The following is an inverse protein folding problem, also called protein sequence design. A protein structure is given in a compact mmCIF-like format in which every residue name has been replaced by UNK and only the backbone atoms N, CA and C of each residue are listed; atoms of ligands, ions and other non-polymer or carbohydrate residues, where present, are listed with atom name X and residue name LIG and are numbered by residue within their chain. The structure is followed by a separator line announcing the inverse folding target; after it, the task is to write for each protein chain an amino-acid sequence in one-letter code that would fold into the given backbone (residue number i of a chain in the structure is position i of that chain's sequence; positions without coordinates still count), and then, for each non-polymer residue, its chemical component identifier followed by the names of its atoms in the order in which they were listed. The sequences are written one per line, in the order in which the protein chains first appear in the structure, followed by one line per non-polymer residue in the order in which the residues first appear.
data_IF_349780340866
#
_entry.id   IF_349780340866
#
_cell.length_a   1.000
_cell.length_b   1.000
_cell.length_c   1.000
_cell.angle_alpha   90.00
_cell.angle_beta   90.00
_cell.angle_gamma   90.00
#
_symmetry.space_group_name_H-M   'P 1'
#
loop_
_entity.id
_entity.type
_entity.pdbx_description
1 polymer ?
#
# COMPACT_ATOMS: atom_id res chain seq x y z
N UNK A 1 3.09 -64.20 5.68
CA UNK A 1 4.39 -63.47 4.79
C UNK A 1 3.70 -61.64 4.61
N UNK A 2 4.85 -60.74 4.96
CA UNK A 2 4.66 -59.38 5.70
C UNK A 2 4.80 -58.76 4.39
N UNK A 3 3.99 -57.31 4.30
CA UNK A 3 4.95 -56.38 3.46
C UNK A 3 4.86 -56.09 1.84
N UNK A 4 4.11 -55.00 1.36
CA UNK A 4 4.66 -54.06 1.41
C UNK A 4 3.99 -52.91 1.18
N UNK A 5 3.60 -51.91 1.79
CA UNK A 5 2.98 -50.73 1.25
C UNK A 5 4.09 -49.75 0.62
N UNK A 6 4.16 -49.22 -0.07
CA UNK A 6 4.85 -48.86 -1.21
C UNK A 6 4.01 -46.71 -0.61
N UNK A 7 4.89 -46.38 0.37
CA UNK A 7 5.10 -44.77 0.57
C UNK A 7 5.65 -44.32 -1.17
N UNK A 8 4.79 -43.89 -1.10
CA UNK A 8 4.87 -42.28 -2.15
C UNK A 8 5.46 -40.87 -1.64
N UNK A 9 6.48 -41.03 -1.34
CA UNK A 9 6.83 -39.47 -0.46
C UNK A 9 6.80 -38.46 -0.95
N UNK A 10 6.32 -37.72 -0.13
CA UNK A 10 6.82 -36.60 -0.46
C UNK A 10 8.03 -35.96 -0.60
N UNK A 11 8.18 -35.56 -2.53
CA UNK A 11 9.24 -34.51 -2.81
C UNK A 11 9.46 -33.52 -2.14
N UNK A 12 10.30 -33.03 -1.88
CA UNK A 12 10.55 -31.86 -1.15
C UNK A 12 10.26 -30.85 -2.15
N UNK A 13 9.33 -29.88 -1.68
CA UNK A 13 9.29 -28.61 -2.64
C UNK A 13 10.63 -27.91 -3.01
N UNK A 14 10.30 -27.63 -4.22
CA UNK A 14 12.02 -26.96 -4.88
C UNK A 14 11.88 -25.51 -4.05
N UNK A 15 12.91 -25.65 -3.20
CA UNK A 15 12.93 -24.11 -2.36
C UNK A 15 13.20 -22.92 -3.87
N UNK A 16 12.24 -21.49 -2.76
CA UNK A 16 12.21 -20.32 -3.38
C UNK A 16 12.47 -19.71 -4.67
N UNK A 17 11.13 -18.85 -4.63
CA UNK A 17 10.77 -18.26 -6.14
C UNK A 17 11.94 -17.21 -6.60
N UNK A 18 12.47 -17.77 -7.44
CA UNK A 18 13.22 -16.63 -8.33
C UNK A 18 13.45 -15.16 -7.61
N UNK A 19 13.67 -14.48 -6.49
CA UNK A 19 14.62 -13.34 -6.13
C UNK A 19 15.34 -12.52 -6.97
N UNK A 20 15.48 -11.40 -6.48
CA UNK A 20 16.76 -11.08 -7.00
C UNK A 20 18.04 -11.41 -6.59
N UNK A 21 19.00 -11.28 -6.89
CA UNK A 21 20.31 -11.88 -6.39
C UNK A 21 21.51 -10.20 -6.02
N UNK A 22 21.57 -9.80 -4.79
CA UNK A 22 22.62 -8.49 -4.05
C UNK A 22 23.92 -9.20 -5.13
N UNK A 23 24.70 -10.10 -5.73
CA UNK A 23 26.32 -10.49 -5.82
C UNK A 23 26.28 -10.09 -7.15
N UNK A 24 24.96 -9.60 -8.08
CA UNK A 24 24.99 -9.73 -9.63
C UNK A 24 24.85 -7.59 -9.36
N UNK A 25 24.60 -6.75 -8.03
CA UNK A 25 24.79 -6.03 -8.01
C UNK A 25 25.72 -4.96 -8.65
N UNK A 26 25.45 -3.42 -9.40
CA UNK A 26 26.67 -2.46 -9.68
C UNK A 26 26.88 -2.34 -8.04
N UNK A 27 28.16 -1.68 -8.20
CA UNK A 27 28.81 -0.82 -6.75
C UNK A 27 27.73 0.36 -6.41
N UNK A 28 27.20 0.98 -7.42
CA UNK A 28 26.28 2.03 -6.41
C UNK A 28 25.28 1.24 -6.70
N UNK A 29 24.47 0.45 -6.34
CA UNK A 29 23.23 -0.56 -5.89
C UNK A 29 23.81 -1.37 -4.91
N UNK A 30 25.00 -1.95 -4.48
CA UNK A 30 25.59 -2.37 -3.81
C UNK A 30 25.54 -1.16 -2.49
N UNK A 31 26.37 -0.24 -3.05
CA UNK A 31 26.41 1.02 -1.91
C UNK A 31 25.00 1.28 -1.20
N UNK A 32 24.27 0.95 -1.83
CA UNK A 32 22.76 1.89 -1.31
C UNK A 32 21.87 0.63 -0.56
N UNK A 33 22.39 -0.97 -1.01
CA UNK A 33 21.29 -1.80 0.04
C UNK A 33 21.58 -1.14 1.51
N UNK A 34 22.83 -0.72 1.89
CA UNK A 34 22.81 -0.92 3.68
C UNK A 34 22.45 0.85 4.24
N UNK A 35 22.27 1.51 2.99
CA UNK A 35 21.37 3.08 3.19
C UNK A 35 20.40 3.66 3.69
N UNK A 36 20.97 3.84 5.48
CA UNK A 36 20.00 4.11 6.11
C UNK A 36 18.93 5.40 5.99
N UNK A 37 17.53 5.21 5.97
CA UNK A 37 16.84 6.10 5.88
C UNK A 37 16.23 6.77 7.08
N UNK A 38 16.48 7.98 6.62
CA UNK A 38 15.89 9.09 7.89
C UNK A 38 14.70 8.84 8.40
N UNK A 39 14.00 8.34 9.48
CA UNK A 39 12.87 7.68 10.06
C UNK A 39 12.40 8.82 10.69
N UNK A 40 11.23 9.51 11.24
CA UNK A 40 10.35 10.54 12.17
C UNK A 40 10.87 10.15 13.46
N UNK A 41 11.22 11.23 13.82
CA UNK A 41 11.42 10.82 15.27
C UNK A 41 10.20 9.97 16.60
N UNK A 42 9.20 10.36 15.56
CA UNK A 42 8.45 9.13 16.67
C UNK A 42 8.09 7.99 16.64
N UNK A 43 8.77 7.54 15.41
CA UNK A 43 9.35 6.05 14.86
C UNK A 43 10.74 5.91 15.84
N UNK A 44 11.67 6.23 16.26
CA UNK A 44 12.66 5.76 16.74
C UNK A 44 12.53 5.97 18.40
N UNK A 45 11.23 6.26 18.96
CA UNK A 45 11.03 6.39 20.01
C UNK A 45 10.47 4.80 20.19
N UNK A 46 10.65 3.93 21.77
CA UNK A 46 10.36 2.99 22.34
C UNK A 46 8.76 3.06 22.06
N UNK A 47 8.39 3.74 22.64
CA UNK A 47 6.71 4.08 22.40
C UNK A 47 6.28 5.40 21.64
N UNK A 48 5.41 5.11 21.19
CA UNK A 48 4.33 6.21 20.89
C UNK A 48 3.04 6.54 20.84
N UNK A 49 1.79 6.80 21.13
CA UNK A 49 0.65 7.47 21.78
C UNK A 49 0.23 7.84 19.93
N UNK A 50 -1.13 7.02 19.93
CA UNK A 50 -2.39 7.47 18.67
C UNK A 50 -3.07 8.33 19.73
N UNK A 51 -3.18 9.53 18.61
CA UNK A 51 -4.11 10.92 19.16
C UNK A 51 -5.02 10.94 17.90
N UNK A 52 -5.72 10.59 18.10
CA UNK A 52 -7.87 11.37 17.39
C UNK A 52 -7.43 12.86 17.06
N UNK A 53 -7.83 13.51 16.23
CA UNK A 53 -7.58 14.81 15.29
C UNK A 53 -9.39 15.10 15.17
N UNK A 54 -9.58 15.74 14.56
CA UNK A 54 -10.81 15.82 13.92
C UNK A 54 -11.71 15.31 12.81
N UNK A 55 -12.60 15.04 13.34
CA UNK A 55 -13.33 13.93 12.21
C UNK A 55 -13.33 14.56 10.34
N UNK A 56 -13.32 13.73 9.96
CA UNK A 56 -12.90 13.71 8.50
C UNK A 56 -14.58 13.91 7.76
N UNK A 57 -14.04 14.70 6.70
CA UNK A 57 -15.49 14.65 5.74
C UNK A 57 -15.32 14.49 4.17
N UNK A 58 -16.24 14.31 3.60
CA UNK A 58 -15.84 14.42 1.74
C UNK A 58 -15.38 15.74 1.53
N UNK A 59 -14.72 15.72 0.18
CA UNK A 59 -14.50 17.29 -0.16
C UNK A 59 -15.52 17.78 -1.37
N UNK A 60 -16.71 15.94 -2.06
CA UNK A 60 -17.72 16.73 -2.65
C UNK A 60 -18.73 15.62 -2.20
N UNK A 61 -20.40 15.93 -2.36
CA UNK A 61 -21.25 15.56 -1.75
C UNK A 61 -21.27 14.47 -0.69
N UNK A 62 -20.99 15.41 0.54
CA UNK A 62 -20.65 14.43 1.91
C UNK A 62 -21.84 13.37 2.14
N UNK A 63 -22.71 13.79 1.83
CA UNK A 63 -24.12 12.92 2.06
C UNK A 63 -24.28 11.54 1.18
N UNK A 64 -23.78 11.39 0.13
CA UNK A 64 -23.91 10.54 -0.89
C UNK A 64 -22.80 9.50 0.05
N UNK A 65 -21.42 10.17 0.11
CA UNK A 65 -20.65 9.68 0.33
C UNK A 65 -20.74 8.51 1.49
N UNK A 66 -21.10 9.21 2.82
CA UNK A 66 -21.82 8.61 4.00
C UNK A 66 -22.88 7.91 3.62
N UNK A 67 -23.40 7.56 2.45
CA UNK A 67 -24.94 6.22 2.22
C UNK A 67 -23.67 5.61 1.70
N UNK A 68 -22.49 5.60 1.13
CA UNK A 68 -21.76 4.25 0.66
C UNK A 68 -20.47 4.27 1.67
N UNK A 69 -20.60 4.54 2.79
CA UNK A 69 -19.34 4.32 3.16
C UNK A 69 -19.81 4.17 5.36
N UNK A 70 -21.26 3.58 5.25
CA UNK A 70 -21.51 3.78 6.69
C UNK A 70 -20.64 3.35 7.96
N UNK A 71 -19.48 2.79 7.85
CA UNK A 71 -18.82 2.36 8.59
C UNK A 71 -17.65 2.74 8.54
N UNK A 72 -17.01 3.62 7.47
CA UNK A 72 -15.45 4.62 7.46
C UNK A 72 -15.80 6.16 7.54
N UNK A 73 -17.43 6.46 7.09
CA UNK A 73 -17.67 7.98 7.10
C UNK A 73 -17.29 8.72 8.27
N UNK A 74 -16.67 9.58 8.53
CA UNK A 74 -16.23 10.50 9.57
C UNK A 74 -15.34 10.21 10.13
N UNK A 75 -14.08 8.99 10.06
CA UNK A 75 -13.24 8.57 10.74
C UNK A 75 -12.15 9.99 11.38
N UNK A 76 -11.69 9.80 12.74
CA UNK A 76 -10.97 10.89 13.05
C UNK A 76 -9.41 11.29 12.26
N UNK A 77 -8.90 12.11 11.65
CA UNK A 77 -7.57 12.06 11.30
C UNK A 77 -6.75 11.57 12.73
N UNK A 78 -5.61 11.18 12.65
CA UNK A 78 -4.56 10.62 13.29
C UNK A 78 -3.17 11.26 13.47
N UNK A 79 -2.76 11.52 14.51
CA UNK A 79 -1.30 11.73 15.08
C UNK A 79 -0.81 11.13 15.90
N UNK A 80 0.88 10.58 15.46
CA UNK A 80 1.52 10.21 16.14
C UNK A 80 2.42 11.08 17.20
N UNK A 81 2.37 10.41 18.68
CA UNK A 81 2.53 11.73 19.96
C UNK A 81 3.86 10.82 20.70
N UNK A 82 5.23 11.17 20.80
CA UNK A 82 5.81 10.42 21.76
C UNK A 82 5.67 9.90 23.16
N UNK A 83 5.95 9.02 23.81
CA UNK A 83 5.37 8.69 24.53
C UNK A 83 6.35 7.69 25.86
N UNK A 84 6.66 8.03 26.77
CA UNK A 84 7.41 7.38 27.43
C UNK A 84 6.89 6.12 28.41
N UNK A 85 5.57 6.27 28.28
CA UNK A 85 4.57 5.00 28.94
C UNK A 85 4.37 4.32 27.36
N UNK A 86 4.26 3.01 27.35
CA UNK A 86 2.94 2.36 26.49
C UNK A 86 2.47 2.23 27.11
N UNK A 87 1.34 3.08 25.70
CA UNK A 87 -0.62 2.69 26.21
C UNK A 87 -0.63 1.23 26.10
N UNK A 88 -1.58 0.81 26.65
CA UNK A 88 -2.04 -0.18 26.88
C UNK A 88 -2.43 -1.20 25.07
N UNK A 89 -2.02 -0.51 24.07
CA UNK A 89 -2.94 -0.64 22.53
C UNK A 89 -1.95 -0.38 21.61
N UNK A 90 -0.46 -0.27 21.80
CA UNK A 90 0.26 0.82 21.00
C UNK A 90 1.24 -0.43 20.11
N UNK A 91 1.78 -1.19 20.91
CA UNK A 91 2.81 -2.80 20.47
C UNK A 91 1.94 -4.01 21.44
N UNK A 92 1.43 -4.76 20.20
CA UNK A 92 0.31 -5.74 20.74
C UNK A 92 1.13 -6.71 20.69
N UNK A 93 1.31 -7.81 21.95
CA UNK A 93 2.27 -8.57 22.18
C UNK A 93 1.72 -9.78 21.39
N UNK A 94 0.63 -9.35 20.51
CA UNK A 94 0.54 -10.60 19.80
C UNK A 94 1.06 -10.53 18.24
N UNK A 95 1.35 -11.72 17.44
CA UNK A 95 2.11 -11.78 16.79
C UNK A 95 1.02 -11.12 15.22
N UNK A 96 1.34 -10.44 14.62
CA UNK A 96 0.52 -9.53 13.16
C UNK A 96 0.38 -10.47 11.95
N UNK A 97 -0.01 -11.01 11.47
CA UNK A 97 -0.42 -11.34 9.88
C UNK A 97 -0.62 -10.18 9.09
N UNK A 98 0.34 -9.48 8.20
CA UNK A 98 0.38 -8.60 7.56
C UNK A 98 0.24 -8.92 6.08
N UNK A 99 -0.88 -8.36 5.28
CA UNK A 99 -0.63 -8.64 3.57
C UNK A 99 -0.04 -7.38 2.92
N UNK A 100 0.50 -7.48 2.17
CA UNK A 100 1.14 -6.06 1.09
C UNK A 100 0.89 -6.32 -0.35
N UNK A 101 0.40 -5.53 -1.15
CA UNK A 101 0.27 -5.30 -2.78
C UNK A 101 0.81 -3.92 -3.32
N UNK A 102 1.43 -4.39 -4.32
CA UNK A 102 1.84 -3.14 -5.27
C UNK A 102 0.63 -3.30 -6.74
N UNK A 103 -0.15 -1.83 -6.33
CA UNK A 103 -1.34 -1.50 -7.29
C UNK A 103 -0.78 -0.67 -8.60
N UNK A 104 -1.04 -0.49 -9.82
CA UNK A 104 -1.00 0.28 -10.82
C UNK A 104 0.91 0.29 -11.20
N UNK A 105 0.90 1.39 -12.08
CA UNK A 105 2.19 1.98 -12.47
C UNK A 105 2.81 2.10 -11.49
N UNK A 106 4.74 1.39 -11.55
CA UNK A 106 5.37 1.72 -11.03
C UNK A 106 5.91 3.04 -10.64
N UNK A 107 6.60 3.03 -9.34
CA UNK A 107 7.08 4.22 -8.21
C UNK A 107 8.18 4.06 -7.95
N UNK A 108 9.29 5.01 -8.11
CA UNK A 108 10.39 4.87 -7.30
C UNK A 108 9.94 4.77 -5.63
N UNK A 109 10.60 3.93 -5.01
CA UNK A 109 10.20 3.94 -3.11
C UNK A 109 9.46 2.39 -3.51
N UNK A 110 8.54 1.97 -3.93
CA UNK A 110 7.59 0.78 -3.62
C UNK A 110 8.27 -0.48 -3.21
N UNK A 111 9.41 -0.77 -3.25
CA UNK A 111 10.42 -1.51 -2.30
C UNK A 111 10.62 -1.09 -0.78
N UNK A 112 10.82 0.32 -0.54
CA UNK A 112 11.15 0.81 0.67
C UNK A 112 9.79 0.98 1.62
N UNK A 113 8.48 1.03 1.02
CA UNK A 113 7.52 0.79 1.79
C UNK A 113 7.39 -0.67 2.25
N UNK A 114 7.40 -1.28 1.47
CA UNK A 114 7.89 -3.63 1.94
C UNK A 114 8.56 -2.91 3.33
N UNK A 115 9.70 -2.79 2.73
CA UNK A 115 10.57 -3.02 3.35
C UNK A 115 10.51 -2.06 4.68
N UNK A 116 9.84 -1.00 4.55
CA UNK A 116 9.61 -0.23 6.01
C UNK A 116 8.71 -1.04 7.60
N UNK A 117 7.91 -1.63 6.55
CA UNK A 117 6.68 -2.29 6.94
C UNK A 117 7.43 -3.70 7.78
N UNK A 118 8.24 -4.05 6.77
CA UNK A 118 8.76 -5.39 7.32
C UNK A 118 10.15 -4.82 8.74
N UNK A 119 10.38 -4.17 8.56
CA UNK A 119 11.57 -3.88 9.65
C UNK A 119 10.41 -3.42 10.92
N UNK A 120 9.54 -2.70 10.75
CA UNK A 120 8.68 -2.67 11.90
C UNK A 120 8.15 -3.35 12.37
N UNK A 121 7.94 -4.32 11.53
CA UNK A 121 7.16 -6.00 11.91
C UNK A 121 8.37 -6.43 12.64
N UNK A 122 9.39 -6.64 12.31
CA UNK A 122 10.39 -7.27 12.91
C UNK A 122 11.12 -6.67 14.42
N UNK A 123 10.98 -5.42 14.54
CA UNK A 123 11.47 -4.67 15.68
C UNK A 123 10.58 -4.74 16.58
N UNK A 124 9.03 -4.03 16.46
CA UNK A 124 7.94 -3.99 17.05
C UNK A 124 6.88 -4.91 17.51
N UNK A 125 6.86 -5.97 16.97
CA UNK A 125 6.28 -7.07 16.80
C UNK A 125 6.57 -8.08 16.04
N UNK A 126 7.64 -9.00 17.28
CA UNK A 126 8.58 -9.61 16.63
C UNK A 126 7.43 -11.20 16.20
N UNK A 127 8.01 -12.01 16.00
CA UNK A 127 7.41 -12.88 15.15
C UNK A 127 6.06 -12.65 14.50
N UNK A 128 6.29 -11.40 13.61
CA UNK A 128 4.79 -11.37 12.96
C UNK A 128 5.18 -12.03 11.48
N UNK A 129 4.61 -11.82 10.52
CA UNK A 129 4.45 -12.66 9.31
C UNK A 129 4.21 -11.45 8.07
N UNK A 130 4.93 -11.11 6.97
CA UNK A 130 4.32 -10.14 6.09
C UNK A 130 4.58 -11.00 5.01
N UNK A 131 3.29 -10.99 4.01
CA UNK A 131 2.75 -11.64 2.68
C UNK A 131 2.96 -10.56 1.38
N UNK A 132 3.77 -10.92 0.70
CA UNK A 132 3.25 -10.37 -0.50
C UNK A 132 2.55 -10.44 -1.82
N UNK A 133 1.44 -10.35 -2.35
CA UNK A 133 0.56 -10.38 -3.17
C UNK A 133 1.22 -10.16 -4.45
N UNK A 134 1.14 -11.60 -5.32
CA UNK A 134 1.98 -11.06 -6.88
C UNK A 134 0.55 -10.30 -7.55
N UNK A 135 1.43 -9.57 -8.06
CA UNK A 135 0.78 -8.93 -9.34
C UNK A 135 -0.28 -8.14 -9.40
N UNK A 136 -0.07 -7.37 -8.48
CA UNK A 136 -1.51 -6.64 -8.04
C UNK A 136 -2.80 -6.64 -7.45
N UNK A 137 -3.38 -6.32 -7.45
CA UNK A 137 -4.90 -6.51 -6.96
C UNK A 137 -5.59 -8.28 -6.99
N UNK A 138 -5.29 -8.67 -8.35
CA UNK A 138 -5.97 -9.89 -8.76
C UNK A 138 -4.38 -11.35 -8.32
N UNK A 139 -3.38 -11.17 -7.31
CA UNK A 139 -3.26 -11.79 -6.36
C UNK A 139 -3.58 -12.14 -5.19
N UNK A 140 -4.42 -10.98 -4.53
CA UNK A 140 -5.04 -10.71 -3.07
C UNK A 140 -6.43 -11.98 -3.60
N UNK A 141 -6.88 -11.90 -5.16
CA UNK A 141 -8.32 -12.52 -5.24
C UNK A 141 -8.18 -13.83 -5.69
N UNK A 142 -7.19 -14.10 -6.34
CA UNK A 142 -6.75 -15.56 -7.04
C UNK A 142 -5.63 -16.50 -5.29
N UNK A 143 -5.20 -15.66 -4.44
CA UNK A 143 -4.60 -16.24 -3.26
C UNK A 143 -2.82 -16.37 -3.40
N UNK A 144 -2.24 -15.72 -4.96
CA UNK A 144 -0.85 -15.39 -4.93
C UNK A 144 -0.46 -14.99 -4.16
N UNK A 145 0.77 -15.23 -3.64
CA UNK A 145 1.17 -14.19 -2.47
C UNK A 145 2.87 -15.12 -2.41
N UNK A 146 3.64 -14.47 -1.35
CA UNK A 146 4.88 -15.03 -1.27
C UNK A 146 4.94 -14.49 0.36
N UNK A 147 5.18 -15.04 0.97
CA UNK A 147 5.90 -14.81 2.52
C UNK A 147 7.38 -13.99 2.71
N UNK A 148 7.55 -12.88 3.04
CA UNK A 148 8.71 -11.85 2.71
C UNK A 148 9.16 -12.34 3.78
N UNK A 149 10.36 -12.84 3.69
CA UNK A 149 11.83 -12.90 4.91
C UNK A 149 12.53 -12.03 4.83
N UNK A 150 13.83 -11.98 5.87
CA UNK A 150 15.08 -11.09 5.55
C UNK A 150 15.57 -10.96 4.31
N UNK A 151 16.07 -12.24 4.05
CA UNK A 151 16.88 -12.78 2.90
C UNK A 151 16.11 -12.36 1.06
N UNK A 152 15.20 -12.19 1.49
CA UNK A 152 14.30 -12.12 0.29
C UNK A 152 14.17 -10.89 0.52
N UNK A 153 14.33 -10.15 0.91
CA UNK A 153 13.43 -8.77 1.23
C UNK A 153 15.03 -7.49 0.89
N UNK A 154 16.24 -8.04 1.30
CA UNK A 154 17.36 -7.54 1.39
C UNK A 154 18.01 -7.16 0.20
N UNK A 155 17.75 -7.91 -0.75
CA UNK A 155 18.48 -7.39 -2.45
C UNK A 155 17.48 -6.09 -2.65
N UNK A 156 16.29 -5.83 -2.57
CA UNK A 156 15.14 -4.60 -2.95
C UNK A 156 15.53 -3.40 -2.31
N UNK A 157 16.44 -3.78 -0.96
CA UNK A 157 16.51 -2.31 -0.28
C UNK A 157 16.92 -0.83 -1.19
N UNK A 158 16.57 -0.18 -0.83
CA UNK A 158 16.76 0.99 -1.77
C UNK A 158 16.81 1.33 -3.39
N UNK A 159 15.95 -0.46 -3.78
CA UNK A 159 16.25 -0.57 -4.85
C UNK A 159 14.57 0.26 -6.08
N UNK A 160 15.00 0.37 -6.84
CA UNK A 160 13.49 0.96 -7.92
C UNK A 160 13.01 -0.67 -8.10
N UNK A 161 12.17 -0.23 -9.08
CA UNK A 161 10.79 -1.32 -9.64
C UNK A 161 10.28 -1.19 -8.53
N UNK A 162 8.88 -1.92 -9.13
CA UNK A 162 7.96 -3.15 -8.46
C UNK A 162 8.36 -4.83 -8.46
N UNK A 163 9.51 -4.89 -9.14
CA UNK A 163 9.77 -6.04 -9.80
C UNK A 163 9.28 -7.40 -8.02
N UNK A 164 9.71 -7.24 -6.72
CA UNK A 164 9.61 -7.89 -6.01
C UNK A 164 8.59 -8.88 -5.82
N UNK A 165 7.16 -8.55 -6.10
CA UNK A 165 6.07 -9.09 -5.89
C UNK A 165 5.45 -8.30 -7.31
N UNK A 166 5.56 -8.04 -8.13
CA UNK A 166 4.94 -7.24 -9.38
C UNK A 166 3.85 -6.17 -9.02
N UNK A 167 3.20 -5.81 -10.11
CA UNK A 167 2.11 -5.14 -9.89
C UNK A 167 0.94 -4.87 -10.59
N UNK A 168 -0.25 -5.35 -11.07
CA UNK A 168 -1.49 -4.89 -11.55
C UNK A 168 -2.05 -3.61 -11.50
N UNK A 169 -3.14 -3.83 -12.14
CA UNK A 169 -4.70 -2.82 -12.54
C UNK A 169 -5.55 -3.45 -12.03
N UNK A 170 -5.81 -4.76 -11.73
CA UNK A 170 -7.32 -5.18 -11.51
C UNK A 170 -7.97 -4.72 -10.53
N UNK A 171 -9.17 -4.35 -10.84
CA UNK A 171 -10.20 -3.89 -9.58
C UNK A 171 -10.91 -4.61 -8.83
N UNK A 172 -11.75 -4.20 -8.14
CA UNK A 172 -12.36 -5.24 -7.20
C UNK A 172 -13.80 -4.57 -6.96
N UNK A 173 -14.40 -5.14 -7.71
CA UNK A 173 -15.71 -4.06 -8.38
C UNK A 173 -16.81 -5.28 -7.99
N UNK A 174 -16.93 -6.36 -8.42
CA UNK A 174 -18.05 -7.15 -8.23
C UNK A 174 -17.98 -8.02 -7.06
N UNK A 175 -19.36 -8.46 -6.65
CA UNK A 175 -19.53 -9.40 -5.11
C UNK A 175 -18.52 -10.51 -5.36
N UNK A 176 -18.62 -11.24 -6.19
CA UNK A 176 -17.36 -12.81 -6.56
C UNK A 176 -16.19 -12.41 -6.19
N UNK A 177 -15.66 -10.67 -6.45
CA UNK A 177 -14.11 -10.23 -6.16
C UNK A 177 -14.07 -9.84 -4.93
N UNK A 178 -15.24 -9.62 -4.28
CA UNK A 178 -14.65 -8.78 -2.86
C UNK A 178 -15.00 -10.22 -1.93
N UNK A 179 -15.76 -11.69 -2.33
CA UNK A 179 -15.72 -12.68 -1.84
C UNK A 179 -14.71 -13.58 -1.88
N UNK A 180 -13.87 -13.67 -3.09
CA UNK A 180 -12.85 -13.66 -2.87
C UNK A 180 -11.58 -13.29 -2.35
N UNK A 181 -11.54 -11.88 -2.05
CA UNK A 181 -10.51 -11.24 -1.24
C UNK A 181 -11.01 -11.58 0.23
N UNK A 182 -11.92 -11.91 0.30
CA UNK A 182 -12.51 -12.16 1.54
C UNK A 182 -11.85 -13.38 2.11
N UNK A 183 -12.04 -14.54 1.42
CA UNK A 183 -11.54 -16.02 1.74
C UNK A 183 -10.50 -15.44 1.71
N UNK A 184 -9.31 -14.86 1.47
CA UNK A 184 -8.16 -15.04 0.83
C UNK A 184 -7.33 -14.63 2.08
N UNK A 185 -8.20 -13.12 2.63
CA UNK A 185 -7.60 -12.64 3.99
C UNK A 185 -7.98 -13.19 5.33
N UNK A 186 -9.18 -13.94 5.12
CA UNK A 186 -9.38 -14.96 5.99
C UNK A 186 -8.63 -16.11 5.98
N UNK A 187 -8.66 -17.01 5.25
CA UNK A 187 -7.51 -17.99 4.86
C UNK A 187 -6.02 -18.20 5.69
N UNK A 188 -5.72 -16.76 5.15
CA UNK A 188 -4.34 -16.10 5.91
C UNK A 188 -4.52 -15.64 7.19
N UNK A 189 -5.44 -15.41 8.27
CA UNK A 189 -6.26 -14.88 9.01
C UNK A 189 -4.99 -13.34 9.59
N UNK A 190 -5.45 -12.72 8.22
CA UNK A 190 -4.90 -11.49 8.15
C UNK A 190 -5.32 -10.55 8.87
N UNK A 191 -4.09 -9.52 9.94
CA UNK A 191 -4.67 -8.71 10.88
C UNK A 191 -4.80 -7.18 9.79
N UNK A 192 -3.74 -7.28 8.74
CA UNK A 192 -4.21 -6.05 8.53
C UNK A 192 -3.88 -5.94 6.32
N UNK A 193 -4.18 -5.72 5.89
CA UNK A 193 -3.86 -5.62 4.35
C UNK A 193 -3.28 -4.03 3.81
N UNK A 194 -2.19 -3.96 3.28
CA UNK A 194 -1.47 -2.44 3.12
C UNK A 194 -1.59 -2.64 1.28
N UNK A 195 -2.64 -1.86 0.83
CA UNK A 195 -2.48 -1.20 -0.63
C UNK A 195 -1.36 -0.03 -0.99
N UNK A 196 -0.75 -0.57 -2.26
CA UNK A 196 0.17 0.92 -2.33
C UNK A 196 -0.30 1.10 -3.75
N UNK A 197 -0.60 2.56 -4.04
CA UNK A 197 -1.61 2.45 -5.28
C UNK A 197 -1.78 4.23 -5.02
N UNK A 198 -1.82 4.49 -6.60
CA UNK A 198 -2.35 5.48 -6.90
C UNK A 198 -4.07 5.95 -6.55
N UNK A 199 -5.03 6.63 -6.60
CA UNK A 199 -6.30 7.30 -6.32
C UNK A 199 -7.03 5.96 -6.91
N UNK A 200 -7.49 5.14 -7.73
CA UNK A 200 -8.14 3.82 -8.63
C UNK A 200 -7.89 2.43 -7.10
N UNK A 201 -6.32 2.91 -6.61
CA UNK A 201 -5.98 1.91 -5.98
C UNK A 201 -6.24 2.10 -4.47
N UNK A 202 -6.61 3.17 -4.10
CA UNK A 202 -6.72 3.59 -2.45
C UNK A 202 -8.73 3.77 -2.72
N UNK A 203 -9.39 3.63 -4.34
CA UNK A 203 -10.73 3.91 -3.89
C UNK A 203 -11.24 2.10 -3.47
N UNK A 204 -10.30 1.19 -4.30
CA UNK A 204 -10.29 0.24 -3.93
C UNK A 204 -10.17 -1.08 -2.82
N UNK A 205 -9.08 -0.11 -1.98
CA UNK A 205 -8.73 -0.19 -0.35
C UNK A 205 -10.17 0.10 0.62
N UNK A 206 -10.68 1.38 0.14
CA UNK A 206 -12.02 2.17 0.77
C UNK A 206 -12.98 1.20 0.87
N UNK A 207 -13.29 0.68 -0.68
CA UNK A 207 -14.30 -0.01 -0.90
C UNK A 207 -14.28 -2.03 0.02
N UNK A 208 -12.99 -2.22 0.23
CA UNK A 208 -12.61 -3.75 0.79
C UNK A 208 -12.27 -3.38 2.28
N UNK A 209 -12.02 -1.85 2.74
CA UNK A 209 -12.16 -1.76 4.18
C UNK A 209 -13.94 -1.80 4.48
N UNK A 210 -14.61 -1.34 3.82
CA UNK A 210 -16.41 -0.83 4.17
C UNK A 210 -17.01 -2.36 3.99
N UNK A 211 -16.57 -2.96 2.89
CA UNK A 211 -17.00 -4.30 2.81
C UNK A 211 -16.42 -5.06 3.92
N UNK A 212 -15.25 -5.60 4.41
CA UNK A 212 -14.57 -5.59 5.72
C UNK A 212 -15.36 -5.88 6.93
N UNK A 213 -15.16 -4.34 7.36
CA UNK A 213 -16.03 -3.56 8.70
C UNK A 213 -17.63 -4.33 8.35
N UNK A 214 -18.12 -3.95 7.45
CA UNK A 214 -19.76 -4.31 7.42
C UNK A 214 -20.17 -6.20 7.42
N UNK A 215 -18.93 -6.40 7.48
CA UNK A 215 -19.11 -7.96 7.93
C UNK A 215 -18.36 -8.64 9.04
N UNK A 216 -18.21 -7.31 9.94
CA UNK A 216 -17.36 -7.60 10.82
C UNK A 216 -15.56 -8.77 11.03
N UNK A 217 -15.02 -8.23 9.73
CA UNK A 217 -14.06 -8.95 9.82
C UNK A 217 -13.34 -8.46 10.67
N UNK A 218 -11.66 -9.09 10.98
CA UNK A 218 -10.63 -9.18 11.77
C UNK A 218 -9.67 -7.82 11.01
N UNK A 219 -9.53 -8.03 9.53
CA UNK A 219 -8.39 -7.80 9.11
C UNK A 219 -8.98 -6.39 8.47
N UNK A 220 -7.87 -4.89 8.89
CA UNK A 220 -8.16 -3.90 8.72
C UNK A 220 -7.14 -3.64 7.14
N UNK A 221 -7.79 -2.68 5.87
CA UNK A 221 -7.30 -2.10 5.24
C UNK A 221 -6.63 -0.97 5.15
N UNK A 222 -5.82 -0.93 4.65
CA UNK A 222 -4.66 0.44 4.98
C UNK A 222 -4.16 0.65 3.57
N UNK A 223 -4.20 2.51 3.06
CA UNK A 223 -4.02 2.49 1.66
C UNK A 223 -3.02 3.33 1.87
N UNK A 224 -1.79 3.35 0.97
CA UNK A 224 -0.65 4.27 1.11
C UNK A 224 -0.44 4.69 -0.37
N UNK A 225 0.28 6.03 0.14
CA UNK A 225 -0.63 7.16 -1.47
C UNK A 225 1.30 7.04 -1.87
N UNK A 226 1.03 6.63 -3.59
CA UNK A 226 1.75 6.39 -4.37
C UNK A 226 1.06 6.63 -6.15
N UNK A 227 2.10 7.79 -6.30
CA UNK A 227 1.85 8.47 -7.78
C UNK A 227 2.96 9.06 -8.49
N UNK A 228 3.61 8.95 -10.06
CA UNK A 228 4.22 9.67 -10.24
C UNK A 228 4.18 11.12 -10.86
N UNK A 229 2.38 11.45 -10.43
CA UNK A 229 1.88 12.32 -10.89
C UNK A 229 1.71 13.32 -10.20
N UNK A 230 2.01 13.06 -8.77
CA UNK A 230 1.30 14.20 -7.94
C UNK A 230 0.60 14.60 -7.75
N UNK A 231 -0.65 13.66 -8.28
CA UNK A 231 -1.90 14.56 -8.00
C UNK A 231 -2.93 13.82 -6.87
N UNK A 232 -2.06 12.74 -6.27
CA UNK A 232 -2.92 12.21 -4.73
C UNK A 232 -2.63 12.54 -3.83
N UNK A 233 -2.96 13.92 -3.45
CA UNK A 233 -2.79 14.77 -2.28
C UNK A 233 -4.11 15.55 -1.40
N UNK A 234 -3.63 15.74 -0.17
CA UNK A 234 -4.56 16.57 0.41
C UNK A 234 -3.82 17.37 1.46
N UNK A 235 -4.42 18.06 2.78
CA UNK A 235 -3.70 18.80 3.84
C UNK A 235 -2.87 17.76 4.21
N UNK A 236 -2.42 16.93 5.14
CA UNK A 236 -2.32 15.64 5.32
C UNK A 236 -1.62 14.48 4.88
N UNK A 237 -1.75 14.90 2.93
CA UNK A 237 -1.18 14.14 2.52
C UNK A 237 0.03 14.89 1.58
N UNK A 238 0.98 15.46 1.56
CA UNK A 238 1.05 17.11 0.88
C UNK A 238 1.88 16.52 -0.29
N UNK A 239 2.69 15.13 -0.78
CA UNK A 239 2.81 14.88 -1.59
C UNK A 239 2.52 13.03 -1.74
N UNK A 240 2.81 12.65 -2.83
CA UNK A 240 2.31 10.87 -2.86
C UNK A 240 4.09 10.65 -3.44
N UNK A 241 4.79 9.35 -2.93
CA UNK A 241 5.96 8.72 -3.34
C UNK A 241 6.41 8.58 -4.41
N UNK A 242 7.35 8.68 -5.29
CA UNK A 242 7.90 8.50 -6.41
C UNK A 242 7.74 9.43 -7.08
N UNK A 243 6.66 10.69 -6.86
CA UNK A 243 6.77 12.10 -7.65
C UNK A 243 8.07 12.94 -7.57
N UNK A 244 8.87 12.94 -6.28
CA UNK A 244 10.07 13.47 -6.17
C UNK A 244 11.30 13.17 -7.37
N UNK A 245 11.40 12.08 -7.30
CA UNK A 245 12.34 11.14 -7.99
C UNK A 245 12.24 10.96 -9.54
N UNK A 246 10.63 11.03 -9.98
CA UNK A 246 10.37 11.48 -11.14
C UNK A 246 10.76 12.47 -11.90
N UNK A 247 10.44 13.37 -11.27
CA UNK A 247 10.83 15.25 -11.52
C UNK A 247 12.10 15.24 -11.35
N UNK A 248 13.24 14.91 -10.50
CA UNK A 248 14.30 14.79 -10.62
C UNK A 248 15.42 14.42 -11.95
N UNK A 249 14.86 13.36 -12.36
CA UNK A 249 14.83 12.32 -13.33
C UNK A 249 14.62 12.87 -14.83
N UNK A 250 13.52 14.06 -15.18
CA UNK A 250 12.85 14.62 -16.49
C UNK A 250 11.49 13.95 -16.92
N UNK A 251 11.28 12.83 -15.89
CA UNK A 251 10.02 12.49 -16.23
C UNK A 251 8.77 13.18 -15.77
N UNK A 252 9.12 14.55 -15.14
CA UNK A 252 8.00 15.69 -14.87
C UNK A 252 8.60 16.55 -15.69
N UNK A 253 8.36 17.06 -16.86
CA UNK A 253 8.34 18.35 -17.50
C UNK A 253 7.60 19.92 -16.98
N UNK A 254 7.93 20.55 -15.28
CA UNK A 254 7.78 21.84 -15.35
C UNK A 254 7.44 22.78 -16.52
N UNK A 255 6.40 23.35 -16.97
CA UNK A 255 6.73 24.03 -17.34
C UNK A 255 7.13 25.45 -17.24
N UNK A 256 8.15 26.26 -17.33
CA UNK A 256 8.30 27.18 -16.54
C UNK A 256 7.43 28.59 -16.66
N UNK A 257 6.14 29.02 -16.56
CA UNK A 257 5.07 29.20 -16.47
C UNK A 257 4.47 29.57 -15.37
N UNK A 258 4.85 30.82 -14.49
CA UNK A 258 4.48 31.48 -13.02
C UNK A 258 3.61 30.43 -12.07
N UNK A 259 3.93 30.25 -11.17
CA UNK A 259 3.87 29.98 -9.68
C UNK A 259 2.47 29.25 -9.47
N UNK A 260 2.01 28.30 -10.43
CA UNK A 260 1.26 26.89 -9.83
C UNK A 260 1.66 25.77 -10.51
N UNK A 261 2.13 24.77 -9.76
CA UNK A 261 1.78 23.20 -9.73
C UNK A 261 1.25 22.60 -10.61
N UNK A 262 1.28 22.72 -11.97
CA UNK A 262 0.94 22.14 -13.17
C UNK A 262 1.22 20.86 -13.63
N UNK A 263 0.76 20.02 -14.03
CA UNK A 263 0.85 18.48 -14.46
C UNK A 263 1.97 18.25 -15.19
N UNK A 264 2.31 17.11 -15.24
CA UNK A 264 3.32 16.52 -16.26
C UNK A 264 2.63 16.34 -17.59
N UNK A 265 2.56 17.78 -18.41
CA UNK A 265 2.35 17.77 -19.89
C UNK A 265 3.93 17.98 -20.77
N UNK A 266 4.47 16.72 -21.54
CA UNK A 266 5.22 16.47 -22.41
C UNK A 266 4.93 15.36 -23.58
N UNK A 267 5.38 15.87 -24.47
CA UNK A 267 5.42 14.56 -25.55
C UNK A 267 6.26 13.10 -25.27
N UNK A 268 6.99 13.07 -24.11
CA UNK A 268 6.88 11.90 -23.78
C UNK A 268 6.43 11.08 -22.35
N UNK A 269 5.85 12.27 -21.67
CA UNK A 269 5.26 11.79 -20.11
C UNK A 269 4.41 10.44 -20.42
N UNK A 270 4.26 9.71 -19.73
CA UNK A 270 3.27 8.67 -19.73
C UNK A 270 2.13 9.15 -18.35
N UNK A 271 1.82 10.88 -19.02
CA UNK A 271 0.83 10.87 -18.17
C UNK A 271 -0.95 10.27 -18.49
N UNK A 272 -1.35 9.67 -18.06
CA UNK A 272 -2.85 9.57 -17.78
C UNK A 272 -3.56 10.85 -17.65
N UNK A 273 -4.38 10.92 -18.25
CA UNK A 273 -5.70 11.80 -18.25
C UNK A 273 -6.96 11.40 -18.95
N UNK A 274 -7.70 10.66 -18.64
CA UNK A 274 -9.23 10.53 -18.79
C UNK A 274 -9.65 11.86 -17.83
N UNK A 275 -10.95 12.43 -18.87
CA UNK A 275 -10.84 13.89 -18.28
C UNK A 275 -12.11 13.92 -17.27
N UNK A 276 -11.74 13.48 -16.11
CA UNK A 276 -11.82 13.49 -14.83
C UNK A 276 -11.43 14.29 -13.73
N UNK A 277 -11.08 15.76 -14.02
CA UNK A 277 -10.40 16.70 -13.45
C UNK A 277 -11.14 18.04 -12.99
N UNK A 278 -11.49 17.86 -11.73
CA UNK A 278 -11.69 19.12 -11.10
C UNK A 278 -10.94 20.09 -10.90
N UNK A 279 -10.51 20.84 -10.87
CA UNK A 279 -9.59 21.99 -10.04
C UNK A 279 -10.79 22.27 -8.98
N UNK A 280 -9.98 22.76 -7.59
CA UNK A 280 -10.65 23.66 -6.77
C UNK A 280 -8.87 24.60 -6.20
N UNK A 281 -9.29 25.58 -6.73
CA UNK A 281 -8.73 27.08 -6.17
C UNK A 281 -9.59 27.02 -4.43
N UNK A 282 -8.94 27.58 -3.42
CA UNK A 282 -9.52 28.56 -2.37
C UNK A 282 -9.04 27.38 -1.03
N UNK A 283 -9.30 27.70 0.05
CA UNK A 283 -8.21 27.50 1.52
C UNK A 283 -8.82 27.03 2.64
N UNK A 284 -9.65 26.06 2.30
CA UNK A 284 -10.35 25.29 3.62
C UNK A 284 -10.88 23.62 3.40
N UNK A 285 -10.56 22.54 3.93
CA UNK A 285 -11.11 21.29 4.66
C UNK A 285 -10.65 20.58 2.94
N UNK A 286 -10.65 19.29 3.65
CA UNK A 286 -9.93 18.08 3.33
C UNK A 286 -10.65 17.20 2.77
N UNK A 287 -10.56 15.94 1.91
CA UNK A 287 -11.08 15.27 0.61
C UNK A 287 -10.76 13.79 0.89
N UNK A 288 -12.56 13.56 0.03
CA UNK A 288 -12.29 11.98 -0.82
C UNK A 288 -13.82 11.99 -2.12
N UNK A 289 -13.29 11.20 -2.55
CA UNK A 289 -13.95 11.57 -3.92
C UNK A 289 -15.07 10.73 -4.56
N UNK A 290 -16.04 10.79 -5.26
CA UNK A 290 -16.80 9.82 -6.65
C UNK A 290 -17.17 10.70 -7.93
N UNK A 291 -16.99 9.60 -8.81
CA UNK A 291 -18.18 9.77 -10.11
C UNK A 291 -18.75 8.03 -10.61
N UNK A 292 -20.02 7.82 -10.37
CA UNK A 292 -20.43 7.01 -11.40
C UNK A 292 -20.69 7.36 -12.40
N UNK A 293 -20.63 6.48 -13.72
CA UNK A 293 -21.02 6.38 -14.98
C UNK A 293 -22.57 5.24 -15.13
N UNK A 294 -23.47 5.81 -15.15
CA UNK A 294 -25.16 5.03 -15.66
C UNK A 294 -24.72 5.05 -16.96
N UNK A 295 -24.94 3.46 -17.72
CA UNK A 295 -24.88 3.56 -19.12
C UNK A 295 -26.02 2.21 -18.94
N UNK A 296 -27.33 3.33 -18.87
CA UNK A 296 -28.76 2.70 -19.64
C UNK A 296 -28.04 2.59 -21.27
N UNK A 297 -28.45 1.14 -21.70
CA UNK A 297 -29.04 1.13 -23.18
C UNK A 297 -27.74 1.57 -24.22
#
# INVERSE_FOLDING_TARGET
MASVLSNGGDLPSKPASAGRLAAVYSEVQTSRLDHALPLPAVLKVPAFNVVDGPPSSAAGNPDEIAKLFPGLFGQPSVSLVPSTVQASGTVTDHKLKIGVVLSGGQAPGGHNVICGIFDYLQEKAKGSTLYGFKGGPAGIMRSKYIELTTDFIYPYRNQGGFDMIRSGRDKIETPEQFKQAEETVTKLDLDGLVVIGGDDSNTNACLLAENFRQKNMKTRVIGCPKTIDGDLKCKEVPTSFGFDTACKNGRCRASSSHRTLQRCKGPRCPSRSGNHQIQFNHPSSSYIFNRRRSREL
#
